data_IF_179307922990
#
_entry.id   IF_179307922990
#
_cell.length_a   1.000
_cell.length_b   1.000
_cell.length_c   1.000
_cell.angle_alpha   90.00
_cell.angle_beta   90.00
_cell.angle_gamma   90.00
#
_symmetry.space_group_name_H-M   'P 1'
#
loop_
_entity.id
_entity.type
_entity.pdbx_description
1 polymer ?
#
# COMPACT_ATOMS: atom_id res chain seq x y z
N UNK A 1 -55.09 -10.76 -20.64
CA UNK A 1 -53.70 -10.91 -20.35
C UNK A 1 -52.77 -9.82 -21.37
N UNK A 2 -53.16 -8.95 -22.05
CA UNK A 2 -52.73 -8.16 -22.84
C UNK A 2 -51.57 -6.94 -22.27
N UNK A 3 -52.13 -6.46 -20.99
CA UNK A 3 -51.35 -5.79 -20.37
C UNK A 3 -49.66 -6.01 -19.35
N UNK A 4 -49.75 -7.34 -19.78
CA UNK A 4 -48.38 -8.26 -18.52
C UNK A 4 -47.69 -8.25 -19.24
N UNK A 5 -47.52 -7.87 -20.65
CA UNK A 5 -45.76 -7.89 -21.17
C UNK A 5 -45.80 -6.34 -21.00
N UNK A 6 -46.40 -4.90 -21.62
CA UNK A 6 -45.88 -4.20 -21.26
C UNK A 6 -45.31 -3.66 -19.84
N UNK A 7 -45.73 -4.52 -18.98
CA UNK A 7 -45.39 -4.19 -17.45
C UNK A 7 -44.18 -4.98 -17.16
N UNK A 8 -43.89 -6.23 -17.81
CA UNK A 8 -42.64 -6.75 -17.41
C UNK A 8 -41.50 -6.33 -18.39
N UNK A 9 -41.48 -5.25 -19.20
CA UNK A 9 -40.80 -5.01 -20.22
C UNK A 9 -40.25 -3.91 -19.61
N UNK A 10 -41.87 -3.13 -18.47
CA UNK A 10 -40.96 -1.72 -17.92
C UNK A 10 -40.01 -1.88 -16.58
N UNK A 11 -40.15 -3.12 -16.18
CA UNK A 11 -39.56 -3.57 -15.04
C UNK A 11 -38.29 -3.96 -15.43
N UNK A 12 -37.95 -5.06 -16.33
CA UNK A 12 -36.75 -5.23 -16.84
C UNK A 12 -35.96 -4.21 -17.50
N UNK A 13 -36.65 -2.67 -17.87
CA UNK A 13 -36.08 -2.11 -18.50
C UNK A 13 -35.32 -0.76 -17.31
N UNK A 14 -36.25 -0.40 -16.23
CA UNK A 14 -35.43 0.05 -15.22
C UNK A 14 -34.79 -0.91 -14.66
N UNK A 15 -34.58 -1.90 -14.29
CA UNK A 15 -33.66 -2.88 -13.79
C UNK A 15 -32.22 -2.96 -14.46
N UNK A 16 -32.48 -3.08 -15.54
CA UNK A 16 -31.34 -3.27 -16.89
C UNK A 16 -30.70 -1.72 -16.70
N UNK A 17 -31.18 -0.88 -17.26
CA UNK A 17 -30.89 0.80 -16.78
C UNK A 17 -29.92 1.17 -15.84
N UNK A 18 -30.71 0.81 -14.06
CA UNK A 18 -29.81 0.52 -13.31
C UNK A 18 -29.00 -0.28 -13.00
N UNK A 19 -28.76 -1.31 -14.07
CA UNK A 19 -27.63 -2.07 -13.67
C UNK A 19 -26.61 -1.53 -14.56
N UNK A 20 -26.68 -1.10 -15.75
CA UNK A 20 -25.24 -0.48 -16.69
C UNK A 20 -25.13 0.67 -16.21
N UNK A 21 -26.06 1.91 -15.53
CA UNK A 21 -25.50 2.61 -14.79
C UNK A 21 -24.12 2.82 -13.82
N UNK A 22 -25.09 1.72 -12.59
CA UNK A 22 -24.12 1.62 -11.72
C UNK A 22 -23.19 0.56 -11.83
N UNK A 23 -23.19 0.03 -12.83
CA UNK A 23 -21.97 -1.50 -12.86
C UNK A 23 -21.14 -1.66 -13.78
N UNK A 24 -21.69 -0.98 -15.02
CA UNK A 24 -20.78 -1.00 -15.86
C UNK A 24 -20.10 0.15 -16.33
N UNK A 25 -20.56 1.51 -16.07
CA UNK A 25 -20.00 2.79 -15.63
C UNK A 25 -18.96 2.92 -15.56
N UNK A 26 -19.01 2.15 -13.67
CA UNK A 26 -17.53 2.49 -12.71
C UNK A 26 -16.79 1.52 -13.19
N UNK A 27 -16.99 0.41 -13.83
CA UNK A 27 -16.22 -0.49 -14.18
C UNK A 27 -15.55 0.08 -14.77
N UNK A 28 -16.24 0.56 -16.10
CA UNK A 28 -15.19 0.95 -17.53
C UNK A 28 -14.57 2.33 -16.67
N UNK A 29 -14.98 3.59 -16.05
CA UNK A 29 -14.13 4.53 -15.28
C UNK A 29 -12.72 3.99 -14.85
N UNK A 30 -13.05 2.94 -14.08
CA UNK A 30 -12.11 2.63 -12.73
C UNK A 30 -11.58 1.25 -13.01
N UNK A 31 -11.83 0.26 -13.48
CA UNK A 31 -11.48 -1.03 -13.79
C UNK A 31 -10.19 -0.91 -14.73
N UNK A 32 -10.17 0.26 -15.57
CA UNK A 32 -8.88 0.30 -16.72
C UNK A 32 -7.89 1.74 -16.33
N UNK A 33 -7.49 1.80 -15.55
CA UNK A 33 -6.79 2.81 -14.94
C UNK A 33 -5.56 2.42 -14.99
N UNK A 34 -4.56 3.05 -15.64
CA UNK A 34 -3.36 2.38 -16.20
C UNK A 34 -2.00 3.33 -14.73
N UNK A 35 -1.03 3.34 -14.75
CA UNK A 35 -0.06 4.43 -13.84
C UNK A 35 0.01 6.09 -15.09
N UNK A 36 -0.32 6.81 -14.54
CA UNK A 36 -0.03 7.95 -15.07
C UNK A 36 2.02 8.20 -15.42
N UNK A 37 2.23 8.43 -16.80
CA UNK A 37 3.01 8.85 -17.21
C UNK A 37 3.50 10.52 -17.46
N UNK A 38 4.50 11.46 -17.33
CA UNK A 38 5.10 12.32 -17.63
C UNK A 38 5.01 12.03 -19.29
N UNK A 39 5.08 13.66 -20.29
CA UNK A 39 5.64 13.53 -21.29
C UNK A 39 6.78 12.74 -21.92
N UNK A 40 7.49 12.69 -21.18
CA UNK A 40 8.61 12.24 -21.31
C UNK A 40 8.72 10.45 -21.29
N UNK A 41 7.50 9.85 -19.98
CA UNK A 41 7.42 8.60 -20.07
C UNK A 41 8.35 8.25 -19.14
N UNK A 42 9.08 8.62 -18.18
CA UNK A 42 9.84 8.35 -17.31
C UNK A 42 9.55 8.23 -16.30
N UNK A 43 8.87 8.97 -15.85
CA UNK A 43 7.93 8.74 -14.15
C UNK A 43 6.91 8.15 -14.34
N UNK A 44 6.59 6.76 -13.99
CA UNK A 44 5.05 6.08 -13.51
C UNK A 44 4.48 6.21 -12.21
N UNK A 45 3.43 6.79 -12.31
CA UNK A 45 2.94 6.62 -10.93
C UNK A 45 1.69 6.01 -10.91
N UNK A 46 1.23 5.18 -10.12
CA UNK A 46 2.09 5.03 -9.30
C UNK A 46 3.54 3.43 -9.87
N UNK A 47 4.72 3.44 -9.10
CA UNK A 47 5.42 2.01 -9.77
C UNK A 47 5.11 1.17 -9.08
N UNK A 48 5.67 -0.25 -9.88
CA UNK A 48 5.14 -1.30 -9.36
C UNK A 48 5.91 -1.65 -8.06
N UNK A 49 5.48 -2.29 -6.96
CA UNK A 49 5.89 -2.45 -5.38
C UNK A 49 7.37 -3.44 -5.94
N UNK A 50 8.45 -3.14 -5.20
CA UNK A 50 9.59 -4.20 -5.20
C UNK A 50 8.81 -5.47 -4.49
N UNK A 51 9.63 -6.08 -4.62
CA UNK A 51 10.23 -7.86 -4.09
C UNK A 51 10.08 -7.41 -2.45
N UNK A 52 10.37 -7.23 -1.68
CA UNK A 52 10.41 -6.38 -0.79
C UNK A 52 9.50 -5.81 0.04
N UNK A 53 8.69 -5.06 -0.58
CA UNK A 53 7.75 -4.09 -0.48
C UNK A 53 6.61 -5.09 -0.27
N UNK A 54 6.27 -5.98 -0.99
CA UNK A 54 5.34 -7.27 -0.79
C UNK A 54 5.78 -8.20 0.32
N UNK A 55 6.86 -8.40 0.36
CA UNK A 55 7.33 -9.50 1.86
C UNK A 55 6.44 -8.76 3.33
N UNK A 56 7.16 -7.41 2.88
CA UNK A 56 6.64 -6.25 4.26
C UNK A 56 5.09 -6.73 3.96
N UNK A 57 4.30 -6.27 3.03
CA UNK A 57 2.85 -6.42 2.92
C UNK A 57 2.57 -7.75 3.83
N UNK A 58 3.00 -8.70 3.36
CA UNK A 58 2.65 -9.74 3.59
C UNK A 58 2.86 -9.97 5.63
N UNK A 59 3.89 -9.34 5.94
CA UNK A 59 3.75 -9.43 7.55
C UNK A 59 2.71 -8.34 7.90
N UNK A 60 2.61 -7.48 7.47
CA UNK A 60 1.46 -6.33 7.74
C UNK A 60 0.18 -6.69 8.25
N UNK A 61 -0.06 -8.16 6.91
CA UNK A 61 -1.56 -8.55 7.04
C UNK A 61 -1.61 -9.64 8.15
N UNK A 62 -0.50 -10.40 8.71
CA UNK A 62 -0.21 -11.71 8.89
C UNK A 62 0.00 -10.53 10.58
N UNK A 63 0.00 -9.82 11.11
CA UNK A 63 -0.05 -8.83 12.20
C UNK A 63 -1.32 -8.16 12.22
N UNK A 64 -2.25 -8.34 11.53
CA UNK A 64 -3.32 -7.31 11.22
C UNK A 64 -3.20 -6.18 11.86
N UNK A 65 -2.13 -5.65 11.12
CA UNK A 65 -2.10 -3.80 11.20
C UNK A 65 -3.28 -3.45 10.51
N UNK A 66 -4.05 -3.77 9.75
CA UNK A 66 -4.94 -3.25 9.01
C UNK A 66 -6.50 -3.22 9.92
N UNK A 67 -6.32 -3.92 10.70
CA UNK A 67 -7.29 -3.68 11.99
C UNK A 67 -7.41 -2.34 12.47
N UNK A 68 -6.08 -1.50 12.69
CA UNK A 68 -5.97 -0.51 13.67
C UNK A 68 -5.23 0.81 12.93
N UNK A 69 -4.76 0.02 11.38
CA UNK A 69 -4.71 1.50 11.06
C UNK A 69 -5.05 1.36 9.36
N UNK A 70 -5.53 2.53 9.05
CA UNK A 70 -5.81 2.72 7.36
C UNK A 70 -4.78 2.80 6.65
N UNK A 71 -5.08 2.88 5.24
CA UNK A 71 -4.21 2.94 4.09
C UNK A 71 -4.88 3.53 3.38
N UNK A 72 -5.82 4.90 3.63
CA UNK A 72 -6.39 5.34 3.04
C UNK A 72 -6.33 7.24 3.34
N UNK A 73 -5.95 8.07 2.73
CA UNK A 73 -5.94 9.54 3.53
C UNK A 73 -7.36 10.13 2.77
N UNK A 74 -8.20 10.41 4.01
CA UNK A 74 -9.54 10.96 3.83
C UNK A 74 -9.23 12.42 2.95
N UNK A 75 -10.46 12.84 1.81
CA UNK A 75 -10.18 14.29 1.49
C UNK A 75 -10.40 15.14 3.23
N UNK A 76 -9.85 16.05 2.81
CA UNK A 76 -10.06 17.54 4.09
C UNK A 76 -11.34 17.57 4.34
N UNK A 77 -12.67 18.01 3.33
CA UNK A 77 -13.81 17.51 3.57
C UNK A 77 -14.59 17.10 4.42
N UNK A 78 -13.96 15.40 4.52
CA UNK A 78 -14.78 14.32 4.95
C UNK A 78 -13.77 13.80 5.74
N UNK A 79 -12.68 15.01 6.16
CA UNK A 79 -11.60 14.42 7.74
C UNK A 79 -10.31 15.54 7.88
N UNK A 80 -10.16 15.58 9.20
CA UNK A 80 -8.74 16.07 9.22
C UNK A 80 -7.37 15.22 8.90
N UNK A 81 -7.48 14.48 7.95
CA UNK A 81 -6.25 13.22 7.94
C UNK A 81 -4.82 14.41 7.17
N UNK A 82 -5.09 15.26 6.27
CA UNK A 82 -4.13 16.24 5.59
C UNK A 82 -3.76 17.26 6.54
N UNK A 83 -4.77 17.73 7.70
CA UNK A 83 -4.56 18.57 8.50
C UNK A 83 -3.46 17.86 9.13
N UNK A 84 -3.47 16.47 10.02
CA UNK A 84 -2.59 15.89 10.44
C UNK A 84 -1.29 15.28 10.04
N UNK A 85 -0.92 16.21 8.89
CA UNK A 85 0.05 15.74 7.76
C UNK A 85 -0.12 14.55 7.74
N UNK A 86 -0.88 13.37 7.66
CA UNK A 86 -0.79 12.10 7.03
C UNK A 86 -0.29 11.79 5.76
N UNK A 87 -0.82 12.50 5.01
CA UNK A 87 -0.73 12.43 3.55
C UNK A 87 -0.79 14.07 2.64
N UNK A 88 0.16 14.18 2.11
CA UNK A 88 -0.28 15.79 1.03
C UNK A 88 -1.23 15.83 0.64
N UNK A 89 -1.87 15.04 0.12
CA UNK A 89 -3.31 14.69 -0.73
C UNK A 89 -4.57 13.42 -0.05
N UNK A 90 -5.35 13.75 -0.87
CA UNK A 90 -6.22 12.16 -0.86
C UNK A 90 -5.94 11.18 -1.51
N UNK A 91 -5.96 10.17 -1.22
CA UNK A 91 -5.86 8.60 -1.80
C UNK A 91 -6.64 8.97 -2.73
N UNK A 92 -6.10 8.21 -4.42
CA UNK A 92 -6.79 7.76 -5.42
C UNK A 92 -7.45 6.86 -5.79
N UNK A 93 -7.81 6.32 -6.41
CA UNK A 93 -8.22 4.97 -6.71
C UNK A 93 -6.79 4.32 -7.13
N UNK A 94 -5.97 4.86 -8.40
CA UNK A 94 -4.46 4.95 -9.04
C UNK A 94 -3.63 4.21 -7.73
N UNK A 95 -3.99 4.35 -6.99
CA UNK A 95 -2.82 4.32 -5.66
C UNK A 95 -2.83 3.41 -5.36
N UNK A 96 -3.40 2.34 -5.73
CA UNK A 96 -3.91 1.20 -5.27
C UNK A 96 -4.09 0.39 -6.70
N UNK A 97 -3.47 0.50 -7.42
CA UNK A 97 -3.04 -0.31 -8.85
C UNK A 97 -2.22 -1.78 -8.87
N UNK A 98 -1.26 -2.08 -8.09
CA UNK A 98 -0.48 -2.97 -7.71
C UNK A 98 -0.92 -3.22 -6.58
N UNK A 99 -2.28 -3.12 -5.75
CA UNK A 99 -2.34 -3.40 -4.44
C UNK A 99 -3.79 -4.94 -4.61
N UNK A 100 -3.39 -6.08 -4.33
CA UNK A 100 -4.04 -7.22 -4.63
C UNK A 100 -4.21 -8.02 -3.58
N UNK A 101 -5.22 -8.06 -2.13
CA UNK A 101 -6.23 -7.33 -2.33
C UNK A 101 -5.37 -5.82 -1.71
N UNK A 102 -6.35 -4.52 -2.29
CA UNK A 102 -6.15 -3.48 -1.29
C UNK A 102 -6.30 -2.70 -0.25
N UNK A 103 -5.37 -2.57 0.85
CA UNK A 103 -5.40 -2.68 2.52
C UNK A 103 -5.13 -1.29 2.85
N UNK A 104 -7.13 -0.95 2.66
CA UNK A 104 -7.66 0.04 3.00
C UNK A 104 -7.42 0.55 4.09
N UNK A 105 -8.14 -0.74 5.26
CA UNK A 105 -7.97 -0.56 6.60
C UNK A 105 -9.38 -1.16 7.22
N UNK A 106 -9.48 -1.67 8.35
CA UNK A 106 -10.90 -1.56 8.78
C UNK A 106 -11.57 -0.69 9.63
N UNK A 107 -10.39 -0.33 10.95
CA UNK A 107 -10.94 1.02 11.50
C UNK A 107 -9.40 1.80 11.83
N UNK A 108 -9.89 2.69 12.47
CA UNK A 108 -8.91 3.98 12.61
C UNK A 108 -8.21 4.35 13.81
N UNK A 109 -8.02 3.32 14.54
CA UNK A 109 -7.36 3.78 16.15
C UNK A 109 -5.79 3.90 16.10
N UNK A 110 -4.97 3.93 15.03
CA UNK A 110 -3.48 4.44 14.79
C UNK A 110 -3.78 5.20 13.52
N UNK A 111 -2.72 6.26 13.31
CA UNK A 111 -2.44 7.05 12.49
C UNK A 111 -2.82 6.13 10.69
N UNK A 112 -3.12 7.31 10.43
CA UNK A 112 -2.67 6.45 8.74
C UNK A 112 -1.40 6.18 8.06
N UNK A 113 -1.05 4.86 7.54
CA UNK A 113 -0.29 4.63 6.59
C UNK A 113 0.45 4.61 5.38
N UNK A 114 -0.95 5.14 4.71
CA UNK A 114 -0.65 5.42 2.95
C UNK A 114 0.97 6.13 2.95
N UNK A 115 0.76 6.67 3.28
CA UNK A 115 2.15 8.25 3.13
C UNK A 115 3.18 7.86 4.17
N UNK A 116 3.05 6.59 4.89
CA UNK A 116 4.69 7.10 6.03
C UNK A 116 5.88 6.80 5.41
N UNK A 117 6.22 6.20 4.09
CA UNK A 117 7.31 6.28 3.89
C UNK A 117 8.01 7.34 3.46
N UNK A 118 6.98 8.68 2.81
CA UNK A 118 7.23 9.81 2.45
C UNK A 118 7.17 10.78 4.24
N UNK A 119 7.12 10.63 5.13
CA UNK A 119 6.99 10.89 6.15
C UNK A 119 7.81 10.74 7.44
N UNK A 120 8.10 8.96 7.69
CA UNK A 120 9.06 9.08 8.32
C UNK A 120 10.53 9.33 8.23
N UNK A 121 11.08 9.91 9.57
CA UNK A 121 12.83 9.81 8.55
C UNK A 121 13.16 8.31 8.34
N UNK A 122 13.88 7.68 7.72
CA UNK A 122 14.75 6.78 7.91
C UNK A 122 14.94 5.88 9.07
N UNK A 123 15.44 6.40 10.15
CA UNK A 123 15.63 6.14 11.55
C UNK A 123 14.68 5.90 12.53
N UNK A 124 13.50 6.70 11.88
CA UNK A 124 11.86 6.38 12.81
C UNK A 124 11.02 4.68 11.91
N UNK A 125 11.04 4.34 10.66
CA UNK A 125 10.79 3.85 10.20
C UNK A 125 11.15 1.99 10.78
N UNK A 126 12.29 2.67 11.20
CA UNK A 126 13.45 1.11 11.81
C UNK A 126 12.95 0.70 13.32
N UNK A 127 12.39 2.08 13.89
CA UNK A 127 12.76 2.55 15.38
C UNK A 127 11.38 1.30 15.89
N UNK A 128 11.24 0.89 17.25
CA UNK A 128 10.08 0.64 17.68
C UNK A 128 9.13 1.14 18.25
N UNK A 129 7.48 0.71 17.54
CA UNK A 129 6.78 1.52 17.99
C UNK A 129 6.67 1.95 18.88
N UNK A 130 6.51 3.58 19.07
CA UNK A 130 6.53 4.20 20.40
C UNK A 130 5.40 3.86 21.08
N UNK A 131 6.01 3.57 22.38
CA UNK A 131 5.35 3.84 23.60
C UNK A 131 3.99 4.62 23.69
N UNK A 132 2.87 4.58 23.92
CA UNK A 132 1.76 5.44 23.37
C UNK A 132 2.10 6.31 24.84
N UNK A 133 2.50 7.51 24.64
CA UNK A 133 2.32 8.80 25.62
C UNK A 133 1.55 9.67 25.33
N UNK A 134 0.11 8.87 25.81
CA UNK A 134 -1.02 10.37 26.86
C UNK A 134 -2.00 10.44 25.54
N UNK A 135 -3.15 9.48 26.25
CA UNK A 135 -4.71 9.94 26.13
C UNK A 135 -5.11 9.45 27.21
N UNK A 136 -5.33 10.76 28.20
CA UNK A 136 -6.18 10.92 29.60
C UNK A 136 -7.69 10.69 29.04
N UNK A 137 -8.09 9.31 28.93
CA UNK A 137 -9.16 8.43 28.74
C UNK A 137 -9.22 7.28 29.20
N UNK A 138 -9.84 7.16 30.70
CA UNK A 138 -9.94 5.82 31.59
C UNK A 138 -10.02 4.69 30.43
N UNK A 139 -8.89 3.87 30.53
CA UNK A 139 -8.79 2.26 29.81
C UNK A 139 -9.03 1.31 30.68
N UNK A 140 -10.19 0.73 30.49
CA UNK A 140 -10.03 -0.66 31.46
C UNK A 140 -9.02 -1.49 31.41
N UNK A 141 -8.47 -2.50 31.85
CA UNK A 141 -7.28 -3.20 31.45
C UNK A 141 -8.02 -4.14 31.02
N UNK A 142 -7.09 -4.43 29.48
CA UNK A 142 -7.71 -5.87 28.81
C UNK A 142 -6.42 -7.18 29.72
N UNK A 143 -7.04 -8.11 29.83
CA UNK A 143 -6.65 -9.36 30.42
C UNK A 143 -5.18 -9.93 29.74
N UNK A 144 -3.98 -9.55 30.64
CA UNK A 144 -2.92 -10.13 29.80
C UNK A 144 -2.51 -11.13 28.82
N UNK A 145 -1.86 -11.21 27.90
CA UNK A 145 -1.04 -11.33 26.66
C UNK A 145 0.09 -12.48 27.81
N UNK A 146 -0.10 -13.86 27.55
CA UNK A 146 1.02 -15.09 27.88
C UNK A 146 2.34 -14.38 27.17
N UNK A 147 3.42 -14.57 27.73
CA UNK A 147 4.96 -13.80 27.39
C UNK A 147 5.14 -15.07 26.43
N UNK A 148 5.03 -14.87 25.05
CA UNK A 148 5.38 -16.20 23.92
C UNK A 148 6.81 -15.92 24.11
N UNK A 149 8.05 -16.92 24.41
CA UNK A 149 9.32 -17.30 23.73
C UNK A 149 9.58 -17.19 22.26
N UNK A 150 10.10 -16.30 21.52
CA UNK A 150 10.10 -16.12 20.12
C UNK A 150 10.85 -17.97 19.19
N UNK A 151 10.33 -18.20 18.44
CA UNK A 151 10.76 -19.27 17.99
C UNK A 151 12.03 -18.90 16.60
N UNK A 152 13.04 -19.75 17.32
CA UNK A 152 14.19 -20.26 16.32
C UNK A 152 14.17 -20.15 14.74
N UNK A 153 14.98 -19.65 13.73
CA UNK A 153 14.60 -19.73 12.50
C UNK A 153 14.92 -21.08 12.07
N UNK A 154 13.98 -21.83 11.85
CA UNK A 154 13.80 -23.07 11.28
C UNK A 154 12.83 -23.69 10.48
N UNK A 155 13.10 -23.86 8.80
CA UNK A 155 11.46 -24.37 8.51
C UNK A 155 10.06 -23.85 8.06
N UNK A 156 10.39 -23.27 7.13
CA UNK A 156 8.91 -22.83 6.33
C UNK A 156 8.89 -24.15 5.43
N UNK A 157 7.35 -24.52 6.16
CA UNK A 157 7.08 -25.45 5.84
C UNK A 157 5.73 -25.13 4.47
N UNK A 158 5.68 -25.31 3.29
CA UNK A 158 4.34 -25.02 2.33
C UNK A 158 3.53 -25.43 2.55
N UNK A 159 2.33 -24.79 2.66
CA UNK A 159 1.22 -24.88 2.21
C UNK A 159 0.44 -25.64 1.20
N UNK A 160 0.38 -27.44 1.28
CA UNK A 160 -0.31 -28.19 0.78
C UNK A 160 -1.41 -27.47 -0.14
N UNK A 161 -1.30 -27.24 -1.56
CA UNK A 161 -2.96 -26.95 -2.02
C UNK A 161 -3.07 -26.20 -2.63
N UNK A 162 -2.39 -25.53 -3.69
CA UNK A 162 -3.13 -24.50 -4.61
C UNK A 162 -2.93 -25.40 -6.34
N UNK A 163 -3.83 -25.31 -7.05
CA UNK A 163 -3.84 -25.67 -8.43
C UNK A 163 -2.30 -24.46 -9.00
N UNK A 164 -1.89 -24.88 -9.95
CA UNK A 164 -0.72 -24.18 -10.75
C UNK A 164 -1.46 -23.56 -11.93
N UNK A 165 -1.76 -22.61 -11.50
CA UNK A 165 -2.45 -21.44 -12.74
C UNK A 165 -0.85 -21.32 -13.94
N UNK A 166 -1.39 -21.77 -15.07
CA UNK A 166 -0.37 -21.91 -16.39
C UNK A 166 0.01 -20.27 -16.67
N UNK A 167 1.04 -20.13 -17.50
CA UNK A 167 1.31 -19.31 -17.22
C UNK A 167 0.70 -18.51 -18.66
N UNK A 168 0.59 -17.34 -18.85
CA UNK A 168 -0.06 -16.40 -20.27
C UNK A 168 1.01 -17.18 -21.01
N UNK A 169 0.78 -17.29 -22.57
CA UNK A 169 1.83 -17.32 -23.44
C UNK A 169 2.08 -16.35 -23.95
N UNK A 170 3.75 -16.20 -23.69
CA UNK A 170 4.46 -15.06 -24.87
C UNK A 170 5.68 -14.83 -23.55
N UNK A 171 5.66 -15.46 -22.55
CA UNK A 171 6.82 -14.92 -21.67
C UNK A 171 7.97 -15.92 -21.56
N UNK A 172 8.65 -14.97 -22.69
CA UNK A 172 10.10 -15.65 -22.87
C UNK A 172 11.06 -15.40 -21.56
N UNK A 173 10.89 -16.86 -20.99
CA UNK A 173 11.88 -16.23 -19.78
C UNK A 173 13.26 -16.15 -19.62
N UNK A 174 13.97 -15.30 -20.06
CA UNK A 174 15.56 -15.14 -19.79
C UNK A 174 16.01 -15.25 -18.69
N UNK A 175 16.83 -16.29 -18.90
CA UNK A 175 18.09 -17.14 -17.85
C UNK A 175 18.79 -16.27 -17.66
N UNK A 176 18.39 -16.39 -16.30
CA UNK A 176 19.81 -15.48 -15.43
C UNK A 176 21.38 -16.16 -15.34
N UNK A 177 22.00 -15.94 -15.66
CA UNK A 177 23.46 -15.81 -16.09
C UNK A 177 23.81 -15.84 -13.99
N UNK A 178 24.63 -16.81 -13.87
CA UNK A 178 25.31 -17.09 -12.45
C UNK A 178 26.43 -15.69 -12.11
N UNK A 179 26.07 -14.75 -10.80
CA UNK A 179 27.20 -13.90 -10.51
C UNK A 179 28.36 -14.68 -9.75
N UNK A 180 29.71 -14.23 -10.79
CA UNK A 180 30.71 -14.90 -10.17
C UNK A 180 31.17 -13.38 -9.41
N UNK A 181 31.69 -14.07 -7.78
CA UNK A 181 32.39 -12.94 -7.12
C UNK A 181 33.51 -12.73 -7.21
N UNK A 182 33.62 -11.63 -7.05
CA UNK A 182 34.90 -11.17 -6.18
C UNK A 182 35.56 -9.89 -5.83
N UNK A 183 35.62 -10.12 -4.41
CA UNK A 183 35.75 -8.73 -3.29
C UNK A 183 37.65 -8.24 -3.84
N UNK A 184 37.33 -6.91 -3.84
CA UNK A 184 38.62 -6.02 -3.43
C UNK A 184 38.74 -4.95 -2.58
N UNK A 185 39.74 -4.16 -1.80
CA UNK A 185 39.27 -4.01 -0.32
C UNK A 185 39.19 -2.18 -0.93
N UNK A 186 38.69 -1.28 0.32
CA UNK A 186 38.85 0.00 0.41
C UNK A 186 39.94 0.88 -0.17
N UNK A 187 39.86 2.06 -0.33
CA UNK A 187 40.36 3.25 0.38
C UNK A 187 39.39 4.52 -0.24
N UNK A 188 38.80 5.13 0.98
CA UNK A 188 38.66 6.41 1.35
C UNK A 188 39.60 7.37 1.09
N UNK A 189 39.19 8.45 0.82
CA UNK A 189 39.89 9.63 1.57
C UNK A 189 38.93 10.93 2.15
N UNK A 190 38.76 11.04 3.45
CA UNK A 190 39.40 12.59 3.73
C UNK A 190 39.04 13.81 3.54
N UNK A 191 38.42 14.11 4.40
CA UNK A 191 37.37 15.74 4.30
C UNK A 191 38.69 16.72 3.83
N UNK A 192 38.38 17.92 3.46
CA UNK A 192 38.44 19.36 3.92
C UNK A 192 37.49 20.01 3.53
N UNK A 193 37.87 20.83 5.08
CA UNK A 193 36.89 22.22 4.97
C UNK A 193 37.29 23.26 4.42
N UNK A 194 36.52 24.20 3.90
CA UNK A 194 37.16 25.48 3.82
C UNK A 194 35.92 26.89 4.55
N UNK A 195 36.29 27.57 5.24
CA UNK A 195 35.87 27.98 6.12
C UNK A 195 35.56 29.48 5.08
N UNK A 196 34.41 30.14 5.94
CA UNK A 196 33.82 31.58 5.34
C UNK A 196 34.41 32.28 5.98
N UNK A 197 34.57 33.69 5.50
CA UNK A 197 34.69 34.91 5.63
C UNK A 197 34.70 36.27 4.50
N UNK A 198 34.18 37.28 4.96
CA UNK A 198 32.82 37.87 5.08
C UNK A 198 33.10 39.07 3.28
N UNK A 199 31.73 39.85 3.29
CA UNK A 199 31.72 40.83 2.19
C UNK A 199 32.40 42.20 2.53
N UNK A 200 33.01 43.15 1.32
CA UNK A 200 33.26 44.43 1.58
C UNK A 200 32.67 44.48 0.26
N UNK A 201 32.32 46.18 0.19
CA UNK A 201 31.85 46.90 -0.81
C UNK A 201 30.16 46.82 -1.00
#
# INVERSE_FOLDING_TARGET
MKGIAPLFLGIFGTFAFSWFGLILIPNAQIGRLDPQTDEEGADAYPMPKSGMAERGRQVYTANGCVYCHSQQVRPDYAASDIERKWGSRRSAPRDYLFERPALLGKMRMGPDLANVGQRAPADDETAPAPATTGATGAAAPAPGAPTAAGPEPGAVVPPAGAPAAAPPPGATVAAAAPAAGTGAAAVAPAAAAVAAAPPAA
#
